data_IF_774058728696
#
_entry.id   IF_774058728696
#
_cell.length_a   1.000
_cell.length_b   1.000
_cell.length_c   1.000
_cell.angle_alpha   90.00
_cell.angle_beta   90.00
_cell.angle_gamma   90.00
#
_symmetry.space_group_name_H-M   'P 1'
#
loop_
_entity.id
_entity.type
_entity.pdbx_description
1 polymer ?
#
# COMPACT_ATOMS: atom_id res chain seq x y z
N UNK A 1 -23.87 -0.80 3.25
CA UNK A 1 -23.32 -1.81 3.65
C UNK A 1 -21.78 -1.75 2.63
N UNK A 2 -20.80 -1.69 3.43
CA UNK A 2 -19.30 -1.76 3.02
C UNK A 2 -18.88 -2.87 2.29
N UNK A 3 -18.99 -2.87 0.88
CA UNK A 3 -18.43 -4.06 0.28
C UNK A 3 -17.03 -4.43 0.77
N UNK A 4 -16.76 -5.99 0.71
CA UNK A 4 -15.06 -6.35 1.31
C UNK A 4 -14.38 -5.43 0.56
N UNK A 5 -14.61 -5.46 -1.25
CA UNK A 5 -13.46 -4.90 -1.89
C UNK A 5 -14.45 -4.27 -3.25
N UNK A 6 -14.04 -3.11 -3.46
CA UNK A 6 -14.10 -2.15 -4.80
C UNK A 6 -13.40 -2.43 -5.69
N UNK A 7 -14.45 -2.95 -7.00
CA UNK A 7 -13.36 -3.07 -8.31
C UNK A 7 -12.80 -1.76 -8.73
N UNK A 8 -11.42 -1.75 -9.20
CA UNK A 8 -10.61 -0.73 -10.21
C UNK A 8 -11.57 0.49 -10.84
N UNK A 9 -11.53 1.43 -10.37
CA UNK A 9 -12.82 2.16 -11.13
C UNK A 9 -14.04 2.52 -10.54
N UNK A 10 -14.26 1.18 -9.33
CA UNK A 10 -15.30 2.06 -9.04
C UNK A 10 -15.12 2.21 -7.49
N UNK A 11 -15.56 3.75 -7.40
CA UNK A 11 -15.32 4.95 -5.80
C UNK A 11 -16.41 3.98 -4.76
N UNK A 12 -15.57 3.59 -3.54
CA UNK A 12 -16.25 3.42 -2.51
C UNK A 12 -16.97 4.42 -2.06
N UNK A 13 -18.41 4.64 -1.53
CA UNK A 13 -18.67 5.74 -0.66
C UNK A 13 -17.86 6.81 0.36
N UNK A 14 -17.50 7.97 0.10
CA UNK A 14 -16.87 8.48 1.08
C UNK A 14 -16.91 8.35 2.02
N UNK A 15 -15.60 8.10 3.05
CA UNK A 15 -15.47 7.57 4.16
C UNK A 15 -15.14 6.60 4.47
N UNK A 16 -16.25 4.91 3.74
CA UNK A 16 -16.45 4.29 4.04
C UNK A 16 -14.84 3.17 3.58
N UNK A 17 -14.25 2.73 4.59
CA UNK A 17 -13.42 1.73 3.87
C UNK A 17 -13.42 0.33 3.86
N UNK A 18 -12.98 -0.61 2.48
CA UNK A 18 -13.32 -1.89 2.92
C UNK A 18 -12.13 -2.73 3.01
N UNK A 19 -12.43 -3.85 3.62
CA UNK A 19 -11.71 -5.16 4.47
C UNK A 19 -10.77 -5.04 3.08
N UNK A 20 -10.66 -5.38 1.68
CA UNK A 20 -9.70 -5.58 1.24
C UNK A 20 -9.15 -4.49 -0.30
N UNK A 21 -8.21 -4.46 -1.11
CA UNK A 21 -7.93 -3.65 -1.50
C UNK A 21 -6.81 -4.37 -2.72
N UNK A 22 -7.02 -4.21 -3.88
CA UNK A 22 -5.99 -4.41 -4.91
C UNK A 22 -4.43 -3.58 -5.06
N UNK A 23 -3.26 -4.32 -5.19
CA UNK A 23 -2.37 -3.87 -4.98
C UNK A 23 -1.66 -4.19 -6.26
N UNK A 24 -0.38 -3.62 -6.48
CA UNK A 24 0.94 -4.58 -7.14
C UNK A 24 2.00 -4.62 -6.36
N UNK A 25 2.02 -6.04 -5.97
CA UNK A 25 2.71 -7.08 -4.67
C UNK A 25 4.08 -7.84 -5.73
N UNK A 26 5.15 -7.08 -5.04
CA UNK A 26 6.23 -7.63 -4.80
C UNK A 26 6.19 -8.85 -3.58
N UNK A 27 6.66 -10.25 -4.14
CA UNK A 27 7.37 -11.64 -3.41
C UNK A 27 7.94 -11.53 -3.20
N UNK A 28 8.70 -12.85 -2.41
CA UNK A 28 10.08 -13.12 -3.02
C UNK A 28 10.93 -13.69 -3.69
N UNK A 29 9.90 -15.10 -3.76
CA UNK A 29 9.86 -16.09 -4.90
C UNK A 29 9.69 -15.06 -6.00
N UNK A 30 9.40 -14.22 -6.39
CA UNK A 30 9.26 -13.19 -7.77
C UNK A 30 10.45 -12.01 -8.05
N UNK A 31 11.46 -12.01 -6.80
CA UNK A 31 12.73 -11.06 -7.31
C UNK A 31 13.00 -11.56 -8.67
N UNK A 32 13.48 -10.30 -9.48
CA UNK A 32 14.59 -9.92 -10.39
C UNK A 32 13.43 -8.98 -11.61
N UNK A 33 13.28 -9.33 -13.19
CA UNK A 33 12.92 -8.58 -13.74
C UNK A 33 11.67 -7.75 -13.20
N UNK A 34 11.21 -6.39 -13.00
CA UNK A 34 10.11 -5.57 -12.85
C UNK A 34 8.95 -6.53 -13.24
N UNK A 35 8.55 -6.52 -14.64
CA UNK A 35 7.79 -6.94 -15.22
C UNK A 35 7.07 -8.27 -14.56
N UNK A 36 8.19 -9.47 -14.06
CA UNK A 36 7.76 -10.40 -13.50
C UNK A 36 7.15 -10.43 -12.14
N UNK A 37 8.20 -9.74 -11.24
CA UNK A 37 8.05 -9.43 -9.87
C UNK A 37 6.97 -8.88 -9.47
N UNK A 38 6.56 -7.72 -10.05
CA UNK A 38 5.19 -7.40 -9.40
C UNK A 38 3.93 -8.09 -10.05
N UNK A 39 2.56 -8.12 -9.30
CA UNK A 39 1.87 -8.52 -9.81
C UNK A 39 0.41 -8.27 -8.78
N UNK A 40 -0.78 -8.07 -9.54
CA UNK A 40 -2.23 -7.56 -9.45
C UNK A 40 -2.31 -8.80 -8.33
N UNK A 41 -2.55 -8.00 -6.75
CA UNK A 41 -2.44 -8.87 -5.73
C UNK A 41 -4.21 -8.42 -5.10
N UNK A 42 -5.24 -9.36 -4.18
CA UNK A 42 -6.06 -8.54 -3.30
C UNK A 42 -5.48 -8.92 -1.84
N UNK A 43 -5.35 -7.77 -0.86
CA UNK A 43 -4.89 -7.96 0.56
C UNK A 43 -5.74 -6.62 0.88
N UNK A 44 -5.83 -7.07 2.47
CA UNK A 44 -5.92 -6.28 3.61
C UNK A 44 -5.84 -4.72 3.59
N UNK A 45 -7.00 -4.00 3.53
CA UNK A 45 -6.11 -2.24 4.05
C UNK A 45 -6.16 -2.12 4.97
N UNK A 46 -4.31 -1.71 5.51
CA UNK A 46 -3.72 -1.40 6.21
C UNK A 46 -4.99 -1.10 7.68
N UNK A 47 -4.53 -0.96 9.11
CA UNK A 47 -5.17 -0.32 10.24
C UNK A 47 -4.35 1.18 10.02
N UNK A 48 -5.48 2.33 10.33
CA UNK A 48 -4.64 3.38 10.39
C UNK A 48 -4.09 3.54 11.57
N UNK A 49 -2.89 4.06 11.95
CA UNK A 49 -2.47 4.15 13.68
C UNK A 49 -3.13 6.10 13.76
N UNK A 50 -2.96 6.47 15.21
CA UNK A 50 -3.84 7.91 15.37
C UNK A 50 -3.02 9.34 14.79
N UNK A 51 -2.18 8.93 13.89
CA UNK A 51 -1.43 10.02 13.32
C UNK A 51 -0.97 9.93 12.23
N UNK A 52 -1.95 9.17 11.06
CA UNK A 52 -1.79 8.65 9.65
C UNK A 52 -2.92 8.95 9.19
N UNK A 53 -3.08 9.00 7.73
CA UNK A 53 -4.24 9.12 6.83
C UNK A 53 -4.22 7.99 5.80
N UNK A 54 -5.40 7.70 5.35
CA UNK A 54 -5.69 6.48 4.90
C UNK A 54 -6.10 7.11 3.38
N UNK A 55 -5.54 6.75 2.01
CA UNK A 55 -5.41 8.06 1.19
C UNK A 55 -6.25 6.71 0.03
N UNK A 56 -7.29 7.05 -0.47
CA UNK A 56 -7.84 6.61 -2.32
C UNK A 56 -7.10 6.69 -2.96
N UNK A 57 -5.95 6.12 -3.37
CA UNK A 57 -5.07 6.26 -4.56
C UNK A 57 -5.54 6.57 -6.23
N UNK A 58 -5.52 7.62 -6.91
CA UNK A 58 -5.92 7.79 -8.30
C UNK A 58 -5.30 7.44 -9.09
N UNK A 59 -3.55 8.02 -8.91
CA UNK A 59 -2.56 7.82 -9.16
C UNK A 59 -1.31 7.21 -8.85
N UNK A 60 -0.36 6.67 -9.15
CA UNK A 60 1.06 6.44 -8.20
C UNK A 60 1.82 7.00 -9.38
N UNK A 61 3.55 7.73 -8.85
CA UNK A 61 4.42 7.65 -10.07
C UNK A 61 5.60 6.38 -9.82
N UNK A 62 5.64 6.58 -10.78
CA UNK A 62 7.17 5.80 -10.97
C UNK A 62 8.52 5.78 -10.51
N UNK A 63 9.21 5.26 -9.19
CA UNK A 63 10.28 5.37 -9.61
C UNK A 63 11.37 4.46 -9.57
N UNK A 64 12.67 4.52 -9.07
CA UNK A 64 13.72 3.73 -8.81
C UNK A 64 14.11 2.42 -8.15
N UNK A 65 13.52 3.39 -6.67
CA UNK A 65 13.25 2.30 -5.74
C UNK A 65 12.53 1.11 -5.81
N UNK A 66 11.48 1.55 -6.65
CA UNK A 66 10.79 -0.38 -7.26
C UNK A 66 11.42 -0.95 -7.74
N UNK A 67 12.60 -0.33 -8.88
CA UNK A 67 13.00 -1.39 -9.68
C UNK A 67 14.21 -2.20 -8.22
N UNK A 68 14.41 -1.40 -7.77
CA UNK A 68 15.90 -1.94 -6.17
C UNK A 68 14.65 -3.15 -5.86
N UNK A 69 13.73 -2.88 -5.32
CA UNK A 69 12.96 -3.50 -4.70
C UNK A 69 12.15 -4.35 -5.27
N UNK A 70 11.92 -4.52 -6.74
CA UNK A 70 11.99 -5.73 -8.10
C UNK A 70 12.79 -7.14 -7.74
N UNK A 71 14.00 -6.15 -7.93
CA UNK A 71 15.18 -7.21 -7.82
C UNK A 71 15.48 -7.72 -6.02
N UNK A 72 15.43 -7.12 -5.47
CA UNK A 72 15.72 -7.63 -4.52
C UNK A 72 16.86 -7.37 -3.44
N UNK A 73 17.60 -5.79 -4.45
CA UNK A 73 19.15 -5.55 -4.45
C UNK A 73 19.17 -3.72 -4.27
N UNK A 74 19.64 -4.07 -3.12
CA UNK A 74 21.00 -4.03 -2.59
C UNK A 74 20.65 -5.30 -1.15
N UNK A 75 18.78 -5.00 -1.21
CA UNK A 75 18.22 -5.54 0.19
C UNK A 75 17.42 -6.15 -0.09
N UNK A 76 16.61 -7.56 0.52
CA UNK A 76 15.72 -8.12 0.56
C UNK A 76 14.56 -7.18 1.56
N UNK A 77 13.80 -6.66 1.09
CA UNK A 77 12.54 -5.60 1.62
C UNK A 77 11.37 -6.27 2.65
N UNK A 78 11.49 -7.30 2.20
CA UNK A 78 10.51 -8.09 2.98
C UNK A 78 10.96 -8.82 4.31
N UNK A 79 12.38 -9.42 3.90
CA UNK A 79 13.34 -9.70 5.52
C UNK A 79 13.59 -8.75 6.23
N UNK A 80 13.34 -7.54 5.40
CA UNK A 80 13.98 -5.94 6.73
C UNK A 80 13.11 -5.22 7.34
N UNK A 81 11.85 -5.38 6.81
CA UNK A 81 10.68 -4.57 7.15
C UNK A 81 9.95 -5.39 8.48
N UNK A 82 10.18 -6.83 8.66
CA UNK A 82 9.72 -7.50 10.11
C UNK A 82 10.49 -7.17 11.42
N UNK A 83 12.03 -6.22 11.09
CA UNK A 83 12.75 -5.74 12.01
C UNK A 83 12.85 -4.14 11.72
N UNK A 84 12.22 -3.69 11.53
CA UNK A 84 11.75 -2.18 11.97
C UNK A 84 11.59 -1.73 13.34
N UNK A 85 12.01 -1.71 14.04
CA UNK A 85 11.51 -1.15 15.31
C UNK A 85 10.65 0.33 16.23
N UNK A 86 9.88 0.28 14.61
CA UNK A 86 8.45 1.44 14.43
C UNK A 86 7.57 1.04 14.24
N UNK A 87 7.54 0.38 12.71
CA UNK A 87 6.50 0.35 11.83
C UNK A 87 7.29 -1.58 11.73
N UNK A 88 6.95 -2.53 12.46
CA UNK A 88 7.56 -3.55 11.80
C UNK A 88 5.90 -4.46 10.81
N UNK A 89 6.65 -4.95 9.96
CA UNK A 89 5.34 -5.28 8.92
C UNK A 89 6.19 -6.67 8.60
N UNK A 90 5.08 -7.54 8.91
CA UNK A 90 5.72 -9.43 8.82
C UNK A 90 4.40 -9.77 7.39
N UNK A 91 3.79 -9.32 7.10
CA UNK A 91 2.98 -9.87 5.92
C UNK A 91 3.55 -10.45 4.46
N UNK A 92 5.06 -10.30 4.88
CA UNK A 92 6.28 -11.28 3.63
C UNK A 92 5.97 -10.57 2.30
N UNK A 93 5.48 -9.50 2.05
CA UNK A 93 5.59 -9.37 0.78
C UNK A 93 5.73 -7.61 0.67
N UNK A 94 5.55 -7.00 -0.61
CA UNK A 94 5.99 -5.48 -0.41
C UNK A 94 4.77 -5.14 -1.55
N UNK A 95 4.42 -3.76 -1.17
CA UNK A 95 3.59 -2.89 -1.90
C UNK A 95 4.71 -1.82 -2.00
N UNK A 96 5.14 -1.52 -3.33
CA UNK A 96 5.90 -0.45 -3.65
C UNK A 96 4.90 1.08 -4.33
N UNK A 97 5.84 1.82 -4.30
CA UNK A 97 5.41 3.53 -4.85
C UNK A 97 5.60 3.93 -3.90
N UNK A 98 6.20 5.57 -4.18
CA UNK A 98 7.23 6.52 -3.01
C UNK A 98 6.26 7.90 -3.46
N UNK A 99 5.43 7.96 -4.91
CA UNK A 99 4.28 9.07 -4.89
C UNK A 99 3.16 8.86 -5.11
N UNK A 100 2.30 9.43 -4.66
CA UNK A 100 0.74 9.10 -4.74
C UNK A 100 0.00 10.39 -5.19
N UNK A 101 -1.30 10.60 -5.83
CA UNK A 101 -2.37 11.21 -5.52
C UNK A 101 -3.12 10.80 -5.48
N UNK A 102 -4.20 11.39 -4.47
CA UNK A 102 -5.46 10.61 -4.22
C UNK A 102 -6.58 11.42 -2.95
N UNK A 103 -7.22 10.88 -2.98
CA UNK A 103 -8.38 11.46 -1.91
C UNK A 103 -8.02 11.49 -0.18
N UNK A 104 -8.42 11.75 0.59
CA UNK A 104 -8.12 11.20 2.30
C UNK A 104 -9.60 10.58 2.17
N UNK A 105 -9.09 9.36 2.61
CA UNK A 105 -11.00 8.48 3.26
C UNK A 105 -10.65 7.93 4.15
N UNK A 106 -9.64 8.14 5.30
CA UNK A 106 -9.59 8.39 6.78
C UNK A 106 -8.69 9.05 7.27
N UNK A 107 -8.61 9.20 8.74
CA UNK A 107 -7.87 10.28 8.83
C UNK A 107 -8.06 9.49 10.68
N UNK A 108 -6.67 9.40 11.18
CA UNK A 108 -6.30 9.07 12.49
C UNK A 108 -6.45 9.80 13.60
N UNK A 109 -7.05 9.01 14.52
CA UNK A 109 -7.62 10.76 16.07
C UNK A 109 -6.73 11.42 16.26
N UNK A 110 -5.38 11.63 16.08
CA UNK A 110 -4.59 12.53 16.23
C UNK A 110 -4.34 13.64 14.59
N UNK A 111 -4.81 13.26 14.12
CA UNK A 111 -4.43 14.27 12.73
C UNK A 111 -5.49 15.47 12.94
N UNK A 112 -4.92 16.60 12.59
CA UNK A 112 -5.83 18.27 12.42
C UNK A 112 -5.64 18.86 11.70
N UNK A 113 -4.49 18.26 10.95
CA UNK A 113 -4.78 19.13 9.24
C UNK A 113 -5.17 18.96 7.89
N UNK A 114 -5.45 17.99 8.35
CA UNK A 114 -6.32 17.62 6.42
C UNK A 114 -7.90 16.53 7.12
N UNK A 115 -8.42 16.13 6.36
CA UNK A 115 -9.87 15.93 6.46
C UNK A 115 -10.42 14.78 5.42
N UNK A 116 -11.31 14.13 5.71
CA UNK A 116 -11.86 13.17 4.10
C UNK A 116 -12.52 14.20 3.51
N UNK A 117 -12.24 13.82 1.92
CA UNK A 117 -12.45 14.27 1.09
C UNK A 117 -11.38 15.39 0.43
#
# INVERSE_FOLDING_TARGET
MTKEIYELGEIPPLGEVPKKMYAQVIRPERFGEPTKAFQLEQVDVPELRPDEVLVYVMAAGINYNNVWAALGIPIDVTKNRPKDPYWPDSTGFHIGGSDASGIVYKVGSAVKNVKVG
#
